data_IF_618614748782
#
_entry.id   IF_618614748782
#
_cell.length_a   1.000
_cell.length_b   1.000
_cell.length_c   1.000
_cell.angle_alpha   90.00
_cell.angle_beta   90.00
_cell.angle_gamma   90.00
#
_symmetry.space_group_name_H-M   'P 1'
#
loop_
_entity.id
_entity.type
_entity.pdbx_description
1 polymer ?
#
# COMPACT_ATOMS: atom_id res chain seq x y z
N UNK A 1 -15.66 -9.01 -2.06
CA UNK A 1 -16.48 -8.60 -1.52
C UNK A 1 -16.29 -8.06 -0.51
N UNK A 2 -16.83 -7.05 -0.24
CA UNK A 2 -16.51 -5.34 1.18
C UNK A 2 -15.44 -6.19 1.80
N UNK A 3 -14.68 -5.26 2.23
CA UNK A 3 -13.61 -5.94 3.76
C UNK A 3 -14.58 -5.75 5.25
N UNK A 4 -14.72 -6.66 5.37
CA UNK A 4 -15.20 -6.59 7.14
C UNK A 4 -14.10 -5.86 8.02
N UNK A 5 -15.18 -5.11 9.38
CA UNK A 5 -14.61 -3.73 9.59
C UNK A 5 -13.55 -4.40 10.71
N UNK A 6 -13.02 -5.75 10.81
CA UNK A 6 -12.42 -6.36 11.91
C UNK A 6 -11.03 -6.88 11.33
N UNK A 7 -11.03 -6.89 9.99
CA UNK A 7 -9.91 -6.30 9.23
C UNK A 7 -9.62 -4.84 8.98
N UNK A 8 -8.39 -4.92 8.73
CA UNK A 8 -7.73 -3.91 9.37
C UNK A 8 -6.57 -3.41 8.95
N UNK A 9 -5.52 -2.33 8.63
CA UNK A 9 -4.33 -2.50 8.35
C UNK A 9 -2.81 -3.45 9.34
N UNK A 10 -3.56 -3.52 10.85
CA UNK A 10 -3.30 -3.71 11.31
C UNK A 10 -3.42 -5.20 11.46
N UNK A 11 -4.26 -6.07 10.92
CA UNK A 11 -4.95 -7.13 10.83
C UNK A 11 -5.26 -7.45 9.50
N UNK A 12 -4.41 -7.31 8.30
CA UNK A 12 -4.67 -7.65 7.26
C UNK A 12 -4.73 -9.33 6.31
N UNK A 13 -4.42 -10.07 7.83
CA UNK A 13 -4.78 -11.38 6.77
C UNK A 13 -5.88 -12.26 6.35
N UNK A 14 -5.55 -12.99 5.24
CA UNK A 14 -6.62 -13.43 4.36
C UNK A 14 -6.53 -13.57 3.13
N UNK A 15 -7.39 -13.92 2.09
CA UNK A 15 -7.66 -13.68 1.14
C UNK A 15 -8.13 -12.96 -0.18
N UNK A 16 -7.75 -11.96 -0.68
CA UNK A 16 -7.92 -11.02 -1.50
C UNK A 16 -8.05 -11.48 -3.38
N UNK A 17 -9.01 -11.08 -3.96
CA UNK A 17 -8.66 -10.78 -5.38
C UNK A 17 -8.05 -9.06 -5.72
N UNK A 18 -7.45 -8.63 -6.41
CA UNK A 18 -7.56 -7.69 -7.38
C UNK A 18 -8.60 -7.51 -7.97
N UNK A 19 -9.09 -6.13 -7.97
CA UNK A 19 -10.26 -5.85 -8.61
C UNK A 19 -9.89 -4.60 -10.12
N UNK A 20 -9.36 -3.83 -9.47
CA UNK A 20 -9.39 -2.31 -10.38
C UNK A 20 -8.35 -2.41 -10.27
N UNK A 21 -7.34 -2.67 -11.44
CA UNK A 21 -6.22 -1.43 -11.98
C UNK A 21 -6.98 -0.32 -12.89
N UNK A 22 -6.30 0.87 -12.94
CA UNK A 22 -7.08 1.86 -13.85
C UNK A 22 -6.87 1.15 -15.42
N UNK A 23 -7.67 1.85 -16.10
CA UNK A 23 -7.99 1.47 -17.38
C UNK A 23 -6.67 1.31 -18.35
N UNK A 24 -5.75 1.92 -18.01
CA UNK A 24 -4.89 1.93 -18.80
C UNK A 24 -4.02 0.91 -18.10
N UNK A 25 -3.73 0.28 -17.37
CA UNK A 25 -3.03 -0.73 -16.69
C UNK A 25 -3.75 -1.82 -17.27
N UNK A 26 -4.95 -1.96 -17.08
CA UNK A 26 -6.05 -3.09 -18.07
C UNK A 26 -5.73 -3.52 -18.88
N UNK A 27 -5.09 -2.81 -19.99
CA UNK A 27 -4.69 -2.95 -21.01
C UNK A 27 -3.96 -4.12 -21.84
N UNK A 28 -2.44 -3.83 -20.51
CA UNK A 28 -1.02 -4.35 -20.27
C UNK A 28 -1.71 -6.06 -19.86
N UNK A 29 -2.35 -5.80 -18.74
CA UNK A 29 -2.50 -7.02 -18.12
C UNK A 29 -3.41 -8.40 -18.34
N UNK A 30 -4.26 -8.03 -19.18
CA UNK A 30 -5.85 -7.88 -19.77
C UNK A 30 -5.36 -9.90 -20.35
N UNK A 31 -6.51 -10.98 -18.69
CA UNK A 31 -6.59 -12.15 -18.98
C UNK A 31 -6.73 -12.70 -18.02
N UNK A 32 -5.74 -11.89 -16.52
CA UNK A 32 -5.50 -12.84 -15.44
C UNK A 32 -6.30 -12.61 -14.66
N UNK A 33 -6.76 -13.08 -13.25
CA UNK A 33 -7.17 -12.47 -12.02
C UNK A 33 -6.39 -13.05 -11.29
N UNK A 34 -5.64 -12.03 -10.74
CA UNK A 34 -4.66 -11.92 -9.72
C UNK A 34 -5.57 -12.22 -8.05
N UNK A 35 -5.18 -13.43 -7.63
CA UNK A 35 -5.31 -13.65 -6.00
C UNK A 35 -3.83 -13.58 -5.12
N UNK A 36 -4.33 -13.00 -3.76
CA UNK A 36 -3.40 -12.40 -3.04
C UNK A 36 -3.82 -13.14 -1.84
N UNK A 37 -2.72 -13.87 -1.07
CA UNK A 37 -3.52 -14.26 0.20
C UNK A 37 -2.41 -13.32 0.76
N UNK A 38 -2.72 -13.07 2.02
CA UNK A 38 -1.78 -11.83 2.94
C UNK A 38 -1.74 -12.55 4.19
N UNK A 39 -0.35 -12.68 5.05
CA UNK A 39 0.13 -13.54 5.91
C UNK A 39 1.10 -12.60 7.03
N UNK A 40 0.09 -11.70 7.83
CA UNK A 40 1.06 -10.59 8.68
C UNK A 40 0.98 -11.55 10.75
N UNK A 41 1.86 -10.96 10.58
CA UNK A 41 2.73 -11.51 11.99
C UNK A 41 4.11 -11.00 12.35
N UNK A 42 4.16 -11.10 14.03
CA UNK A 42 4.92 -10.48 14.71
C UNK A 42 6.50 -11.44 14.02
N UNK A 43 7.39 -10.41 14.19
CA UNK A 43 8.81 -10.79 13.90
C UNK A 43 9.44 -10.22 15.41
N UNK A 44 10.48 -11.39 15.79
CA UNK A 44 11.56 -10.63 16.74
C UNK A 44 12.75 -10.35 15.93
N UNK A 45 13.36 -9.15 15.67
CA UNK A 45 14.58 -9.09 15.30
C UNK A 45 15.61 -9.16 16.33
N UNK A 46 17.16 -9.21 16.11
CA UNK A 46 17.85 -9.96 16.94
C UNK A 46 18.29 -8.77 17.75
N UNK A 47 18.37 -7.81 17.35
CA UNK A 47 18.47 -6.10 18.07
C UNK A 47 17.19 -5.17 18.14
N UNK A 48 16.32 -5.59 17.89
CA UNK A 48 15.17 -4.82 18.91
C UNK A 48 14.86 -5.33 19.97
N UNK A 49 14.39 -4.55 21.01
CA UNK A 49 13.60 -5.07 21.93
C UNK A 49 11.98 -4.98 21.62
N UNK A 50 11.78 -4.22 20.35
CA UNK A 50 10.17 -4.67 20.62
C UNK A 50 10.11 -5.73 19.19
N UNK A 51 8.61 -6.21 19.01
CA UNK A 51 8.71 -6.70 17.46
C UNK A 51 8.16 -6.11 16.43
N UNK A 52 9.01 -6.57 15.47
CA UNK A 52 8.23 -6.03 14.18
C UNK A 52 7.13 -6.99 13.50
N UNK A 53 6.41 -5.74 12.49
CA UNK A 53 5.63 -6.69 12.03
C UNK A 53 6.10 -7.05 10.66
N UNK A 54 6.12 -8.18 9.95
CA UNK A 54 6.26 -9.37 9.07
C UNK A 54 4.89 -9.73 7.93
N UNK A 55 4.69 -8.63 6.41
CA UNK A 55 4.11 -8.53 6.17
C UNK A 55 4.20 -9.65 4.84
N UNK A 56 3.29 -11.19 4.43
CA UNK A 56 3.70 -11.85 3.48
C UNK A 56 2.76 -11.64 2.21
N UNK A 57 3.26 -11.20 0.84
CA UNK A 57 1.74 -11.08 -0.35
C UNK A 57 2.04 -12.80 -1.14
N UNK A 58 1.22 -13.57 -0.95
CA UNK A 58 1.82 -14.56 -1.92
C UNK A 58 0.95 -14.39 -3.06
N UNK A 59 1.56 -13.99 -4.29
CA UNK A 59 0.02 -13.90 -5.45
C UNK A 59 0.29 -15.05 -6.05
N UNK A 60 -0.66 -15.40 -6.49
CA UNK A 60 -1.23 -16.78 -7.67
C UNK A 60 -2.15 -15.75 -8.58
N UNK A 61 -1.98 -16.15 -10.16
CA UNK A 61 -2.44 -16.10 -11.00
C UNK A 61 -3.44 -16.43 -11.97
N UNK A 62 -4.47 -16.37 -12.55
CA UNK A 62 -5.05 -17.30 -13.44
C UNK A 62 -4.78 -17.47 -14.58
N UNK A 63 -5.14 -19.25 -14.90
CA UNK A 63 -4.13 -19.14 -16.45
C UNK A 63 -2.64 -19.62 -16.32
N UNK A 64 -2.15 -20.20 -15.45
CA UNK A 64 -1.21 -21.08 -15.11
C UNK A 64 0.38 -19.84 -15.12
N UNK A 65 -0.21 -18.50 -15.07
CA UNK A 65 0.68 -17.97 -14.61
C UNK A 65 1.73 -18.08 -13.49
N UNK A 66 3.10 -17.98 -13.21
CA UNK A 66 4.23 -17.98 -12.67
C UNK A 66 3.46 -17.03 -10.91
N UNK A 67 3.26 -17.85 -9.81
CA UNK A 67 3.14 -16.91 -8.73
C UNK A 67 4.18 -15.97 -8.65
N UNK A 68 3.84 -14.68 -7.79
CA UNK A 68 4.81 -14.57 -7.01
C UNK A 68 4.79 -14.27 -5.54
N UNK A 69 6.26 -13.60 -4.46
CA UNK A 69 5.70 -13.39 -3.60
C UNK A 69 6.79 -11.56 -3.02
N UNK A 70 5.83 -10.95 -2.48
CA UNK A 70 6.10 -9.75 -1.80
C UNK A 70 6.29 -10.05 -0.43
N UNK A 71 7.36 -9.77 0.24
CA UNK A 71 7.71 -9.60 1.40
C UNK A 71 7.95 -8.10 2.13
N UNK A 72 7.66 -8.01 2.94
CA UNK A 72 8.45 -6.88 3.85
C UNK A 72 7.90 -6.97 5.30
N UNK A 73 9.07 -5.99 5.80
CA UNK A 73 9.02 -5.93 7.47
C UNK A 73 8.86 -4.29 7.46
N UNK A 74 7.92 -4.38 8.94
CA UNK A 74 7.35 -3.06 9.13
C UNK A 74 8.32 -2.25 9.87
N UNK A 75 9.55 -2.35 9.74
CA UNK A 75 10.54 -1.35 10.76
C UNK A 75 11.56 0.19 9.70
N UNK A 76 11.06 0.04 8.55
CA UNK A 76 11.70 1.27 7.86
C UNK A 76 13.25 0.81 7.45
N UNK A 77 13.57 -0.28 7.70
CA UNK A 77 14.83 -0.92 7.23
C UNK A 77 14.47 -1.18 5.87
N UNK A 78 16.09 -1.23 5.49
CA UNK A 78 16.64 -1.46 3.55
C UNK A 78 16.41 -2.86 3.85
N UNK A 79 15.65 -3.00 2.69
CA UNK A 79 15.90 -5.02 2.37
C UNK A 79 16.34 -5.11 0.97
N UNK A 80 16.72 -5.58 0.47
CA UNK A 80 17.04 -6.05 -0.99
C UNK A 80 15.98 -7.21 -1.37
N UNK A 81 15.40 -7.07 -2.41
CA UNK A 81 14.43 -7.87 -2.64
C UNK A 81 14.67 -7.61 -4.77
N UNK A 82 14.52 -9.11 -4.85
CA UNK A 82 14.85 -9.71 -6.49
C UNK A 82 13.78 -10.35 -7.21
N UNK A 83 12.86 -9.83 -7.39
CA UNK A 83 12.02 -10.11 -8.70
C UNK A 83 11.88 -10.22 -10.18
N UNK A 84 11.18 -11.00 -10.79
CA UNK A 84 10.90 -11.27 -12.05
C UNK A 84 10.55 -10.02 -12.25
N UNK A 85 9.50 -9.25 -12.21
CA UNK A 85 9.05 -8.24 -12.87
C UNK A 85 9.58 -6.84 -12.90
N UNK A 86 10.09 -6.54 -11.63
CA UNK A 86 11.07 -5.67 -10.69
C UNK A 86 12.62 -5.50 -11.12
N UNK A 87 13.03 -6.77 -10.87
CA UNK A 87 14.42 -6.81 -10.67
C UNK A 87 14.87 -6.46 -9.63
N UNK A 88 16.12 -6.48 -9.19
CA UNK A 88 16.79 -6.45 -7.86
C UNK A 88 16.40 -4.57 -7.54
N UNK A 89 15.50 -4.78 -6.48
CA UNK A 89 14.65 -3.34 -5.78
C UNK A 89 15.44 -3.40 -5.02
N UNK A 90 15.53 -1.77 -4.10
CA UNK A 90 15.68 -1.84 -2.21
C UNK A 90 14.47 -1.27 -1.60
N UNK A 91 13.87 -2.31 -0.99
CA UNK A 91 12.50 -1.58 -0.81
C UNK A 91 12.77 -1.41 0.99
N UNK A 92 11.79 -0.49 1.56
CA UNK A 92 11.63 -0.21 3.17
C UNK A 92 10.07 0.28 3.21
N UNK A 93 9.62 -0.16 4.43
CA UNK A 93 8.18 -0.19 4.86
C UNK A 93 8.26 -0.40 6.12
N UNK A 94 7.13 0.57 6.41
CA UNK A 94 6.52 1.12 7.83
C UNK A 94 4.89 1.46 8.08
N UNK A 95 4.45 1.06 9.39
CA UNK A 95 3.49 2.04 9.95
C UNK A 95 3.70 3.16 9.87
N UNK A 96 2.36 4.07 9.60
CA UNK A 96 2.22 5.67 9.90
C UNK A 96 1.05 5.51 10.26
N UNK A 97 0.77 7.19 10.88
CA UNK A 97 -0.24 7.84 11.30
C UNK A 97 -0.63 8.63 10.80
N UNK A 98 -1.87 9.08 11.45
CA UNK A 98 -2.68 10.49 10.45
C UNK A 98 -1.72 11.72 11.31
N UNK A 99 -1.98 12.82 10.48
CA UNK A 99 -1.87 14.18 10.80
C UNK A 99 -3.02 15.21 10.55
N UNK A 100 -3.83 15.84 11.21
CA UNK A 100 -4.89 16.84 10.41
C UNK A 100 -4.52 17.31 9.05
N UNK A 101 -4.96 17.46 8.03
CA UNK A 101 -5.04 17.92 6.82
C UNK A 101 -5.91 19.57 7.24
N UNK A 102 -5.39 20.38 5.81
CA UNK A 102 -5.91 21.72 6.12
C UNK A 102 -7.38 21.82 6.16
N UNK A 103 -8.13 20.85 5.71
CA UNK A 103 -9.95 20.93 6.24
C UNK A 103 -9.89 19.87 7.32
N UNK A 104 -9.32 19.95 8.09
CA UNK A 104 -9.67 19.16 9.48
C UNK A 104 -9.40 17.63 9.58
N UNK A 105 -9.46 16.93 8.04
CA UNK A 105 -9.56 15.60 8.03
C UNK A 105 -8.07 14.51 8.43
N UNK A 106 -8.24 14.15 9.29
CA UNK A 106 -6.95 13.49 9.41
C UNK A 106 -6.23 12.53 8.23
N UNK A 107 -5.33 12.70 7.78
CA UNK A 107 -4.67 11.78 6.76
C UNK A 107 -3.48 11.02 7.21
N UNK A 108 -2.68 10.14 6.49
CA UNK A 108 -1.62 9.52 6.15
C UNK A 108 -0.68 10.70 6.44
N UNK A 109 0.16 10.53 7.32
CA UNK A 109 1.15 11.62 7.67
C UNK A 109 2.84 10.83 7.39
N UNK A 110 3.43 11.44 6.58
CA UNK A 110 5.03 10.47 5.86
C UNK A 110 6.00 11.57 4.95
N UNK A 111 7.18 11.56 5.53
CA UNK A 111 8.09 11.71 4.67
C UNK A 111 8.32 11.28 3.20
N UNK A 112 7.69 12.10 2.12
CA UNK A 112 7.81 12.08 0.38
C UNK A 112 9.35 11.51 0.17
N UNK A 113 9.85 10.17 -0.38
CA UNK A 113 11.20 9.73 -0.69
C UNK A 113 11.36 10.12 -1.98
N UNK A 114 10.31 9.87 -2.72
CA UNK A 114 10.17 10.34 -4.36
C UNK A 114 10.62 11.55 -4.55
N UNK A 115 11.64 12.16 -5.27
CA UNK A 115 12.69 12.97 -5.44
C UNK A 115 11.64 13.72 -6.65
N UNK A 116 10.55 14.53 -6.11
CA UNK A 116 9.68 15.53 -6.67
C UNK A 116 9.35 16.93 -6.29
N UNK A 117 8.73 18.04 -7.25
CA UNK A 117 8.73 19.50 -7.11
C UNK A 117 7.26 19.63 -6.99
N UNK A 118 6.30 18.17 -7.60
CA UNK A 118 4.83 18.01 -7.44
C UNK A 118 4.34 17.85 -6.57
N UNK A 119 3.39 18.83 -5.42
CA UNK A 119 3.11 18.54 -4.92
C UNK A 119 1.78 17.48 -4.78
N UNK A 120 1.06 17.64 -5.68
CA UNK A 120 -0.01 16.42 -6.26
C UNK A 120 0.52 15.71 -6.00
N UNK A 121 1.51 14.89 -6.22
CA UNK A 121 1.95 13.53 -5.66
C UNK A 121 1.84 13.06 -4.15
N UNK A 122 2.17 14.06 -3.36
CA UNK A 122 2.11 13.76 -1.88
C UNK A 122 0.68 13.78 -1.69
N UNK A 123 0.10 14.80 -2.06
CA UNK A 123 -1.53 14.80 -2.03
C UNK A 123 -2.52 13.72 -2.30
N UNK A 124 -1.78 13.07 -3.96
CA UNK A 124 -2.79 11.82 -4.18
C UNK A 124 -2.22 10.72 -3.17
N UNK A 125 -0.54 10.63 -3.02
CA UNK A 125 -0.51 9.29 -1.65
C UNK A 125 -1.58 9.53 -0.61
N UNK A 126 -1.04 11.08 0.07
CA UNK A 126 -2.49 11.17 1.15
C UNK A 126 -3.98 10.75 1.31
N UNK A 127 -4.15 10.78 -0.23
CA UNK A 127 -6.14 10.38 -0.55
C UNK A 127 -6.56 11.68 -0.30
N UNK A 128 -5.86 12.43 -0.52
CA UNK A 128 -6.64 14.29 -0.55
C UNK A 128 -7.28 14.10 -2.17
N UNK A 129 -6.45 13.83 -2.93
CA UNK A 129 -7.06 14.06 -4.33
C UNK A 129 -6.99 12.33 -4.86
N UNK A 130 -7.84 12.46 -6.21
CA UNK A 130 -8.31 11.52 -7.25
C UNK A 130 -7.00 11.48 -7.94
N UNK A 131 -7.21 10.30 -8.85
CA UNK A 131 -6.08 10.14 -10.15
C UNK A 131 -6.62 11.30 -11.47
N UNK A 132 -7.54 12.08 -11.14
CA UNK A 132 -8.37 12.96 -12.07
C UNK A 132 -7.99 14.74 -11.48
N UNK A 133 -7.66 14.51 -10.39
CA UNK A 133 -6.80 15.93 -9.59
C UNK A 133 -7.75 16.26 -8.75
N UNK A 134 -9.31 15.55 -8.85
CA UNK A 134 -10.76 15.81 -7.92
C UNK A 134 -10.31 15.36 -6.75
N UNK A 135 -10.86 16.70 -5.63
CA UNK A 135 -10.73 16.51 -4.20
C UNK A 135 -11.55 14.87 -3.86
N UNK A 136 -10.39 13.95 -3.04
CA UNK A 136 -10.78 12.55 -2.85
C UNK A 136 -11.22 12.64 -1.53
N UNK A 137 -12.59 11.69 -1.12
CA UNK A 137 -13.00 11.13 0.43
C UNK A 137 -11.23 10.43 1.18
N UNK A 138 -10.89 10.21 0.47
CA UNK A 138 -9.44 8.77 0.91
C UNK A 138 -9.60 8.60 1.88
N UNK A 139 -8.37 7.62 2.23
CA UNK A 139 -8.23 6.69 3.03
C UNK A 139 -9.49 6.85 4.48
N UNK A 140 -9.85 5.60 4.98
CA UNK A 140 -10.52 5.80 5.76
C UNK A 140 -9.69 5.62 7.50
N UNK A 141 -10.13 6.32 8.20
CA UNK A 141 -9.01 6.59 9.48
C UNK A 141 -9.97 5.19 10.55
N UNK A 142 -8.95 4.27 10.57
CA UNK A 142 -9.39 3.16 11.11
C UNK A 142 -8.66 2.87 12.83
N UNK A 143 -9.79 2.49 13.61
CA UNK A 143 -9.14 1.91 14.65
C UNK A 143 -7.71 1.79 14.93
N UNK A 144 -7.26 2.22 15.97
CA UNK A 144 -5.68 1.20 16.08
C UNK A 144 -5.58 0.64 17.33
N UNK A 145 -5.00 -0.61 17.30
CA UNK A 145 -4.56 -1.54 18.93
C UNK A 145 -3.68 -0.95 19.80
N UNK A 146 -3.82 -1.01 20.82
CA UNK A 146 -3.61 -0.76 22.11
C UNK A 146 -4.35 0.48 22.99
N UNK A 147 -3.65 0.77 23.92
CA UNK A 147 -4.38 2.09 24.53
C UNK A 147 -4.33 3.98 23.82
N UNK A 148 -5.87 3.81 22.97
CA UNK A 148 -5.57 5.16 22.51
C UNK A 148 -5.03 6.40 23.51
N UNK A 149 -4.64 6.89 24.19
CA UNK A 149 -4.70 8.40 24.69
C UNK A 149 -4.67 8.79 23.98
N UNK A 150 -5.76 9.78 23.78
CA UNK A 150 -6.19 10.93 22.99
C UNK A 150 -6.97 10.43 21.68
N UNK A 151 -7.07 11.38 20.64
CA UNK A 151 -8.13 11.08 19.30
C UNK A 151 -7.19 10.56 18.36
N UNK A 152 -7.80 8.84 17.87
CA UNK A 152 -7.98 7.83 16.82
C UNK A 152 -7.15 8.91 16.07
N UNK A 153 -5.97 8.62 15.50
CA UNK A 153 -5.07 8.75 14.28
C UNK A 153 -4.89 8.33 13.08
N UNK A 154 -5.72 7.03 12.94
CA UNK A 154 -5.48 6.00 11.59
C UNK A 154 -4.54 5.04 12.03
N UNK A 155 -4.40 4.40 10.89
CA UNK A 155 -2.94 3.42 10.69
C UNK A 155 -2.99 3.39 9.22
N UNK A 156 -1.72 3.45 8.48
CA UNK A 156 -1.59 2.80 7.51
C UNK A 156 -0.24 2.44 7.07
N UNK A 157 -0.16 2.15 6.26
CA UNK A 157 1.58 1.07 5.87
C UNK A 157 2.19 2.49 4.66
N UNK A 158 3.19 3.11 4.76
CA UNK A 158 4.02 3.77 3.88
C UNK A 158 4.80 3.04 3.48
N UNK A 159 5.30 2.47 1.91
CA UNK A 159 6.27 1.85 1.38
C UNK A 159 7.15 2.91 0.45
N UNK A 160 8.67 2.46 0.20
CA UNK A 160 9.27 3.19 -0.52
C UNK A 160 10.32 1.99 -1.15
N UNK A 161 10.05 1.92 -2.23
CA UNK A 161 10.86 1.10 -3.03
C UNK A 161 12.02 1.67 -4.13
N UNK A 162 13.14 1.06 -4.46
CA UNK A 162 14.12 1.58 -5.83
C UNK A 162 15.01 1.07 -6.53
N UNK A 163 14.70 1.10 -7.33
CA UNK A 163 15.68 0.50 -8.19
C UNK A 163 16.91 1.23 -9.40
N UNK A 164 18.40 1.53 -8.54
CA UNK A 164 19.21 1.75 -8.58
C UNK A 164 19.56 1.66 -10.28
N UNK A 165 19.77 0.08 -10.43
CA UNK A 165 20.23 -0.03 -11.69
C UNK A 165 19.45 0.55 -12.93
N UNK A 166 17.74 0.22 -12.56
CA UNK A 166 16.81 0.42 -13.75
C UNK A 166 16.24 1.71 -14.01
N UNK A 167 16.84 3.15 -12.58
CA UNK A 167 16.50 4.16 -12.28
C UNK A 167 15.12 4.70 -12.10
N UNK A 168 14.43 3.87 -11.40
CA UNK A 168 13.07 4.32 -10.80
C UNK A 168 12.56 3.79 -9.35
N UNK A 169 11.40 4.79 -9.05
CA UNK A 169 10.70 4.41 -7.59
C UNK A 169 9.61 4.36 -7.81
N UNK A 170 9.09 3.17 -6.45
CA UNK A 170 7.73 3.27 -6.33
C UNK A 170 7.70 3.70 -5.19
N UNK A 171 6.36 4.54 -4.37
CA UNK A 171 5.77 5.01 -3.05
C UNK A 171 4.53 4.56 -3.23
N UNK A 172 4.41 4.19 -2.08
CA UNK A 172 2.89 3.91 -1.83
C UNK A 172 2.35 4.03 -0.32
N UNK A 173 0.95 4.36 -0.59
CA UNK A 173 0.30 4.30 0.86
C UNK A 173 -0.68 3.35 0.82
N UNK A 174 -0.99 2.53 1.66
CA UNK A 174 -1.73 1.52 1.92
C UNK A 174 -2.80 1.79 3.07
N UNK A 175 -3.93 1.53 2.82
CA UNK A 175 -5.45 1.97 3.56
C UNK A 175 -6.55 1.28 3.04
N UNK A 176 -7.66 1.58 4.14
CA UNK A 176 -9.14 1.43 3.42
C UNK A 176 -9.67 2.33 2.65
N UNK A 177 -10.38 2.03 1.92
CA UNK A 177 -10.55 3.30 1.48
C UNK A 177 -12.45 2.98 0.98
N UNK A 178 -13.51 3.87 0.45
CA UNK A 178 -15.20 3.70 0.47
C UNK A 178 -15.09 4.34 -1.05
N UNK A 179 -15.49 3.25 -1.99
CA UNK A 179 -15.79 3.40 -3.73
C UNK A 179 -16.94 3.01 -3.69
N UNK A 180 -17.52 3.72 -3.56
CA UNK A 180 -18.95 3.72 -3.27
C UNK A 180 -19.49 3.21 -2.46
N UNK A 181 -20.41 2.46 -1.98
CA UNK A 181 -20.72 2.12 -1.02
C UNK A 181 -20.34 0.88 0.08
N UNK A 182 -19.01 0.36 -0.53
CA UNK A 182 -18.53 -0.69 -0.25
C UNK A 182 -16.78 -0.21 0.07
N UNK A 183 -16.03 -0.91 1.28
CA UNK A 183 -15.06 -0.72 1.93
C UNK A 183 -14.31 -1.56 1.58
N UNK A 184 -12.71 -1.23 1.12
CA UNK A 184 -12.18 -2.09 0.07
C UNK A 184 -10.32 -1.29 0.77
N UNK A 185 -9.48 -2.62 0.67
CA UNK A 185 -8.32 -2.72 1.13
C UNK A 185 -7.54 -1.68 -0.49
N UNK A 186 -6.86 -0.70 0.19
CA UNK A 186 -6.25 0.31 -1.52
C UNK A 186 -5.19 0.32 -1.09
N UNK A 187 -4.26 0.80 -2.17
CA UNK A 187 -2.79 1.42 -2.24
C UNK A 187 -3.17 2.28 -3.18
N UNK A 188 -2.53 3.22 -2.71
CA UNK A 188 -2.25 4.47 -3.70
C UNK A 188 -1.02 4.46 -4.37
N UNK A 189 -0.13 4.47 -5.25
CA UNK A 189 0.70 4.09 -5.97
C UNK A 189 1.22 5.27 -6.76
N UNK A 190 2.82 5.75 -6.77
CA UNK A 190 3.32 6.90 -7.55
C UNK A 190 4.65 5.60 -7.76
N UNK A 191 5.07 5.50 -9.48
CA UNK A 191 6.20 5.27 -10.03
C UNK A 191 6.80 6.56 -10.43
N UNK A 192 7.88 6.66 -10.62
CA UNK A 192 8.88 7.78 -10.97
C UNK A 192 9.88 6.93 -11.23
N UNK A 193 10.49 7.85 -12.79
CA UNK A 193 11.71 7.51 -13.20
C UNK A 193 12.81 8.24 -12.68
N UNK A 194 13.97 8.08 -12.96
CA UNK A 194 14.97 9.46 -12.47
C UNK A 194 14.93 10.04 -13.36
N UNK A 195 14.26 10.62 -14.61
CA UNK A 195 13.96 11.28 -15.48
C UNK A 195 12.68 12.26 -15.04
N UNK A 196 12.14 12.42 -14.72
CA UNK A 196 11.00 12.75 -13.28
C UNK A 196 9.88 12.41 -14.32
N UNK A 197 9.62 11.01 -15.34
CA UNK A 197 8.53 10.82 -15.41
C UNK A 197 7.80 9.80 -14.87
N UNK A 198 6.33 10.02 -14.15
CA UNK A 198 6.06 8.95 -13.38
C UNK A 198 4.55 8.81 -13.73
N UNK A 199 3.80 8.29 -12.89
CA UNK A 199 2.75 7.62 -12.85
C UNK A 199 2.15 7.72 -11.59
N UNK A 200 0.92 7.34 -11.53
CA UNK A 200 -0.17 7.72 -10.17
C UNK A 200 -1.09 6.46 -10.30
N UNK A 201 -1.33 5.73 -10.05
CA UNK A 201 -2.34 4.30 -9.61
C UNK A 201 -2.84 4.09 -8.03
N UNK A 202 -3.97 3.83 -8.62
CA UNK A 202 -4.83 3.74 -7.22
C UNK A 202 -4.79 1.71 -7.50
N UNK A 203 -4.68 0.87 -6.74
CA UNK A 203 -5.17 -0.63 -6.48
C UNK A 203 -6.25 -1.21 -5.79
N UNK A 204 -7.20 -1.47 -5.89
CA UNK A 204 -7.80 -2.18 -4.88
C UNK A 204 -8.31 -3.22 -5.07
N UNK A 205 -8.31 -4.02 -3.78
CA UNK A 205 -8.57 -5.39 -3.50
C UNK A 205 -9.85 -5.59 -2.86
N UNK A 206 -10.54 -6.94 -3.53
CA UNK A 206 -11.90 -7.33 -2.88
C UNK A 206 -11.05 -8.32 -1.89
N UNK A 207 -12.00 -8.28 -0.30
CA UNK A 207 -11.62 -9.31 0.37
C UNK A 207 -12.64 -10.73 -0.26
N UNK A 208 -11.96 -12.00 0.14
CA UNK A 208 -12.66 -13.06 -0.16
C UNK A 208 -13.18 -14.17 0.76
N UNK A 209 -12.28 -13.57 2.23
CA UNK A 209 -12.16 -14.93 3.05
C UNK A 209 -10.87 -14.91 4.16
N UNK A 210 -11.13 -15.58 5.59
CA UNK A 210 -9.90 -15.67 6.16
C UNK A 210 -9.47 -16.81 5.81
N UNK A 211 -9.60 -17.72 5.29
CA UNK A 211 -9.05 -19.30 4.90
C UNK A 211 -8.81 -19.03 3.18
#
# INVERSE_FOLDING_TARGET
>A
MAAPLDVNIQHLNGNWVLQKVSWLIRKAFSFATIYIQILQYPIKEKESSEPSTKIDFIQTASAGLAGSKEERILDWAKYDHTDYFFGTVKGQSQFIYGAPAKDGTMRPEFELQTDTTSAEIKQFLRGEIELDWSKSPGFLVEAQDGPVEGETRGCWVHTFERNEKLGWTAEQIWGFEMIGESRYFSRRVVVMTTKGQYLCGRIVFDFVGLE
#
